data_IF_962085812454
#
_entry.id   IF_962085812454
#
_cell.length_a   1.000
_cell.length_b   1.000
_cell.length_c   1.000
_cell.angle_alpha   90.00
_cell.angle_beta   90.00
_cell.angle_gamma   90.00
#
_symmetry.space_group_name_H-M   'P 1'
#
loop_
_entity.id
_entity.type
_entity.pdbx_description
1 polymer ?
#
# COMPACT_ATOMS: atom_id res chain seq x y z
N UNK A 1 2.79 -22.50 5.93
CA UNK A 1 2.72 -22.95 6.83
C UNK A 1 0.74 -21.94 7.08
N UNK A 2 0.12 -22.76 7.64
CA UNK A 2 -1.17 -21.91 7.67
C UNK A 2 -1.26 -21.46 9.00
N UNK A 3 -2.05 -20.69 9.27
CA UNK A 3 -1.27 -19.46 10.67
C UNK A 3 -3.17 -20.12 11.49
N UNK A 4 -3.20 -20.43 12.52
CA UNK A 4 -4.68 -20.52 13.13
C UNK A 4 -4.48 -19.50 14.47
N UNK A 5 -5.89 -18.47 14.57
CA UNK A 5 -5.64 -17.61 15.62
C UNK A 5 -6.51 -17.44 16.43
N UNK A 6 -7.05 -16.99 17.07
CA UNK A 6 -8.18 -16.19 18.18
C UNK A 6 -8.74 -17.58 18.64
N UNK A 7 -7.38 -19.31 18.64
CA UNK A 7 -8.26 -20.34 19.02
C UNK A 7 -8.74 -21.71 18.41
N UNK A 8 -9.32 -20.62 17.33
CA UNK A 8 -10.39 -21.89 16.39
C UNK A 8 -10.34 -21.16 15.18
N UNK A 9 -9.82 -20.26 14.77
CA UNK A 9 -10.12 -19.58 13.25
C UNK A 9 -8.85 -20.23 12.68
N UNK A 10 -8.56 -20.36 11.21
CA UNK A 10 -7.43 -20.40 10.25
C UNK A 10 -7.54 -20.05 8.79
N UNK A 11 -6.63 -18.80 8.82
CA UNK A 11 -6.01 -18.64 8.05
C UNK A 11 -5.06 -19.56 6.84
N UNK A 12 -5.57 -19.53 5.55
CA UNK A 12 -4.96 -20.54 4.76
C UNK A 12 -4.44 -20.19 3.38
N UNK A 13 -3.11 -20.12 2.86
CA UNK A 13 -2.80 -20.02 1.89
C UNK A 13 -3.59 -20.59 0.54
N UNK A 14 -4.13 -21.65 0.93
CA UNK A 14 -5.21 -22.39 -0.12
C UNK A 14 -6.35 -21.48 -0.49
N UNK A 15 -6.80 -20.70 0.33
CA UNK A 15 -8.14 -19.28 -0.10
C UNK A 15 -7.51 -18.06 -0.54
N UNK A 16 -6.63 -17.93 -0.29
CA UNK A 16 -5.71 -16.66 -1.20
C UNK A 16 -5.84 -17.06 -2.65
N UNK A 17 -4.79 -18.51 -2.76
CA UNK A 17 -4.99 -18.45 -4.19
C UNK A 17 -6.01 -19.04 -5.25
N UNK A 18 -7.11 -19.79 -4.22
CA UNK A 18 -8.54 -19.79 -4.93
C UNK A 18 -9.01 -18.64 -5.37
N UNK A 19 -9.24 -17.32 -4.72
CA UNK A 19 -9.23 -16.21 -4.72
C UNK A 19 -8.93 -15.64 -6.10
N UNK A 20 -7.69 -15.98 -6.01
CA UNK A 20 -6.79 -14.97 -7.53
C UNK A 20 -7.33 -15.90 -8.25
N UNK A 21 -7.19 -17.19 -7.95
CA UNK A 21 -7.56 -18.05 -9.45
C UNK A 21 -9.34 -17.80 -9.92
N UNK A 22 -9.93 -17.39 -9.38
CA UNK A 22 -10.94 -17.01 -9.57
C UNK A 22 -11.47 -16.36 -10.05
N UNK A 23 -10.52 -15.09 -9.72
CA UNK A 23 -10.87 -13.97 -10.29
C UNK A 23 -9.71 -13.94 -11.78
N UNK A 24 -8.28 -14.72 -12.33
CA UNK A 24 -7.61 -13.62 -12.84
C UNK A 24 -8.00 -13.95 -14.01
N UNK A 25 -8.98 -14.75 -15.04
CA UNK A 25 -9.35 -14.14 -16.19
C UNK A 25 -10.69 -13.68 -16.15
N UNK A 26 -10.70 -13.08 -15.26
CA UNK A 26 -12.42 -12.52 -14.83
C UNK A 26 -12.07 -10.99 -16.01
N UNK A 27 -12.75 -9.95 -17.15
CA UNK A 27 -12.31 -8.67 -17.00
C UNK A 27 -12.55 -7.80 -16.46
N UNK A 28 -13.25 -7.60 -15.21
CA UNK A 28 -13.18 -6.55 -13.88
C UNK A 28 -12.85 -7.79 -13.10
N UNK A 29 -12.18 -7.32 -12.00
CA UNK A 29 -11.59 -7.98 -11.06
C UNK A 29 -11.68 -7.33 -9.96
N UNK A 30 -11.93 -7.54 -8.61
CA UNK A 30 -12.49 -7.02 -7.36
C UNK A 30 -10.67 -6.57 -6.68
N UNK A 31 -9.75 -7.73 -7.37
CA UNK A 31 -8.45 -7.05 -6.94
C UNK A 31 -7.39 -6.93 -8.07
N UNK A 32 -7.70 -5.76 -8.47
CA UNK A 32 -6.68 -5.70 -9.90
C UNK A 32 -5.09 -5.79 -9.45
N UNK A 33 -4.57 -5.76 -8.76
CA UNK A 33 -3.57 -5.71 -8.77
C UNK A 33 -2.95 -6.92 -8.22
N UNK A 34 -3.37 -8.05 -8.55
CA UNK A 34 -2.94 -9.20 -8.16
C UNK A 34 -2.63 -9.83 -9.57
N UNK A 35 -1.49 -10.72 -9.65
CA UNK A 35 -0.58 -11.08 -11.07
C UNK A 35 -0.40 -12.68 -10.13
N UNK A 36 0.17 -13.25 -11.29
CA UNK A 36 1.15 -14.42 -11.29
C UNK A 36 2.03 -14.83 -10.52
N UNK A 37 2.84 -13.71 -10.46
CA UNK A 37 3.94 -13.12 -10.18
C UNK A 37 3.73 -12.92 -8.70
N UNK A 38 3.03 -12.97 -7.78
CA UNK A 38 2.53 -12.97 -6.01
C UNK A 38 1.88 -14.66 -5.95
N UNK A 39 1.93 -15.34 -6.71
CA UNK A 39 1.71 -16.74 -6.39
C UNK A 39 2.48 -17.54 -6.07
N UNK A 40 3.53 -17.18 -7.22
CA UNK A 40 4.80 -17.63 -8.37
C UNK A 40 6.07 -16.74 -8.26
N UNK A 41 6.54 -16.45 -7.13
CA UNK A 41 7.36 -15.29 -7.28
C UNK A 41 8.68 -15.97 -8.01
N UNK A 42 9.43 -15.33 -8.87
CA UNK A 42 11.04 -15.63 -9.35
C UNK A 42 11.87 -14.97 -7.92
N UNK A 43 13.07 -15.14 -8.09
CA UNK A 43 13.89 -15.25 -7.29
C UNK A 43 14.37 -13.92 -6.63
N UNK A 44 14.16 -12.66 -7.66
CA UNK A 44 14.50 -11.24 -6.99
C UNK A 44 12.74 -10.50 -6.78
N UNK A 45 11.47 -11.15 -7.48
CA UNK A 45 10.63 -11.20 -7.23
C UNK A 45 9.98 -11.05 -5.36
N UNK A 46 10.73 -12.51 -4.71
CA UNK A 46 10.55 -13.01 -3.52
C UNK A 46 10.90 -11.68 -2.14
N UNK A 47 12.02 -10.85 -3.13
CA UNK A 47 12.50 -9.48 -2.56
C UNK A 47 11.62 -8.32 -2.47
N UNK A 48 10.24 -8.77 -3.53
CA UNK A 48 9.76 -7.08 -3.54
C UNK A 48 8.46 -7.25 -2.52
N UNK A 49 8.18 -6.40 -1.59
CA UNK A 49 7.44 -6.41 -0.64
C UNK A 49 6.66 -5.53 -1.09
N UNK A 50 6.46 -4.90 -2.24
CA UNK A 50 5.00 -4.95 -3.14
C UNK A 50 4.35 -5.98 -3.35
N UNK A 51 4.62 -7.06 -3.69
CA UNK A 51 3.64 -8.20 -4.00
C UNK A 51 3.19 -8.64 -2.57
N UNK A 52 4.28 -9.21 -1.48
CA UNK A 52 3.25 -9.56 -0.32
C UNK A 52 2.72 -8.23 0.54
N UNK A 53 2.74 -7.23 0.35
CA UNK A 53 1.50 -5.95 0.79
C UNK A 53 0.28 -6.32 -0.27
N UNK A 54 0.50 -6.37 -1.06
CA UNK A 54 -0.63 -6.77 -2.16
C UNK A 54 -1.79 -8.14 -1.93
N UNK A 55 -0.72 -9.35 -2.10
CA UNK A 55 -1.77 -10.22 -1.43
C UNK A 55 -2.48 -9.99 0.38
N UNK A 56 -1.67 -9.64 1.32
CA UNK A 56 -2.37 -8.68 2.43
C UNK A 56 -3.35 -7.57 2.18
N UNK A 57 -4.05 -7.11 1.40
CA UNK A 57 -4.51 -5.72 0.80
C UNK A 57 -6.15 -6.12 1.51
N UNK A 58 -6.54 -4.77 2.16
CA UNK A 58 -8.39 -4.49 2.47
C UNK A 58 -9.00 -5.04 0.92
N UNK A 59 -8.73 -4.57 -0.51
CA UNK A 59 -8.74 -4.98 -1.55
C UNK A 59 -9.17 -6.35 -1.65
N UNK A 60 -8.20 -7.52 -1.21
CA UNK A 60 -8.15 -8.95 -1.18
C UNK A 60 -9.50 -9.00 -0.18
N UNK A 61 -8.84 -8.66 0.99
CA UNK A 61 -10.03 -9.32 1.97
C UNK A 61 -11.46 -8.97 1.63
N UNK A 62 -11.68 -7.58 1.41
CA UNK A 62 -12.68 -7.61 1.01
C UNK A 62 -13.46 -7.95 -0.32
N UNK A 63 -12.47 -8.24 -1.56
CA UNK A 63 -13.24 -9.60 -2.59
C UNK A 63 -13.77 -10.79 -2.09
N UNK A 64 -12.64 -11.44 -1.58
CA UNK A 64 -13.17 -12.50 -0.95
C UNK A 64 -14.39 -12.72 -0.22
N UNK A 65 -14.41 -11.56 1.00
CA UNK A 65 -15.92 -11.47 1.29
C UNK A 65 -17.07 -11.26 0.34
N UNK A 66 -17.17 -10.65 -0.79
CA UNK A 66 -17.55 -10.69 -1.80
C UNK A 66 -18.32 -11.88 -2.50
N UNK A 67 -17.03 -12.60 -2.89
CA UNK A 67 -17.14 -14.01 -3.23
C UNK A 67 -17.71 -14.62 -2.10
N UNK A 68 -17.65 -14.85 -0.99
CA UNK A 68 -18.80 -15.40 -0.05
C UNK A 68 -19.59 -15.45 -0.09
N UNK A 69 -19.98 -13.99 -0.06
CA UNK A 69 -21.53 -13.78 0.03
C UNK A 69 -22.42 -13.82 -1.02
N UNK A 70 -21.42 -14.31 -2.33
CA UNK A 70 -22.04 -14.69 -3.25
C UNK A 70 -22.38 -16.04 -3.39
N UNK A 71 -21.67 -16.74 -3.18
CA UNK A 71 -21.70 -18.77 -2.71
C UNK A 71 -20.49 -19.24 -4.09
N UNK A 72 -19.97 -18.16 -3.79
CA UNK A 72 -18.78 -18.26 -5.20
C UNK A 72 -17.28 -19.00 -4.39
N UNK A 73 -17.32 -18.82 -2.93
CA UNK A 73 -16.42 -19.87 -2.47
C UNK A 73 -16.74 -19.87 -0.65
N UNK A 74 -15.88 -20.97 -0.61
CA UNK A 74 -16.09 -21.57 0.76
C UNK A 74 -16.70 -20.66 2.52
N UNK A 75 -17.20 -20.94 2.65
CA UNK A 75 -17.93 -19.71 4.60
C UNK A 75 -16.44 -19.78 4.87
N UNK A 76 -15.33 -21.09 4.87
CA UNK A 76 -14.34 -20.96 5.69
C UNK A 76 -13.28 -19.84 5.40
N UNK A 77 -13.60 -19.37 4.20
CA UNK A 77 -12.41 -17.85 3.24
C UNK A 77 -12.89 -16.85 4.09
N UNK A 78 -13.82 -16.47 4.62
CA UNK A 78 -14.06 -15.44 5.91
C UNK A 78 -13.11 -14.95 7.06
N UNK A 79 -12.24 -16.18 7.25
CA UNK A 79 -11.52 -16.19 8.48
C UNK A 79 -10.01 -16.06 7.81
N UNK A 80 -9.86 -16.12 6.28
CA UNK A 80 -8.57 -16.08 5.97
C UNK A 80 -9.23 -14.57 5.53
N UNK A 81 -9.96 -14.02 5.13
CA UNK A 81 -10.21 -12.62 4.61
C UNK A 81 -9.62 -11.66 6.28
N UNK A 82 -10.98 -11.96 7.04
CA UNK A 82 -10.21 -11.27 8.22
C UNK A 82 -8.69 -11.20 8.77
N UNK A 83 -8.21 -12.17 8.71
CA UNK A 83 -6.80 -12.56 9.02
C UNK A 83 -6.09 -11.63 7.95
N UNK A 84 -6.32 -11.60 6.72
CA UNK A 84 -5.53 -10.50 5.74
C UNK A 84 -5.91 -8.63 6.19
N UNK A 85 -7.14 -8.33 6.55
CA UNK A 85 -7.62 -7.67 6.84
C UNK A 85 -6.33 -6.72 8.15
N UNK A 86 -6.58 -7.81 9.41
CA UNK A 86 -5.79 -7.39 10.08
C UNK A 86 -4.23 -7.09 10.16
N UNK A 87 -3.58 -8.06 8.80
CA UNK A 87 -2.30 -7.86 9.00
C UNK A 87 -2.09 -6.83 7.78
N UNK A 88 -3.11 -6.51 7.10
CA UNK A 88 -2.88 -4.82 6.07
C UNK A 88 -3.02 -3.45 7.25
N UNK A 89 -3.98 -3.66 8.74
CA UNK A 89 -4.04 -2.85 9.22
C UNK A 89 -3.05 -2.25 10.09
N UNK A 90 -2.27 -3.53 10.61
CA UNK A 90 -1.23 -3.80 11.08
C UNK A 90 0.23 -3.22 10.39
N UNK A 91 0.40 -3.44 8.63
CA UNK A 91 1.03 -3.03 8.05
C UNK A 91 1.18 -1.57 8.00
N UNK A 92 -0.09 -1.02 7.66
CA UNK A 92 -0.14 -0.15 7.21
C UNK A 92 0.12 1.11 8.59
N UNK A 93 -0.53 1.02 9.74
CA UNK A 93 -0.04 1.62 11.06
C UNK A 93 1.76 1.97 11.03
N UNK A 94 2.27 0.39 10.66
CA UNK A 94 3.60 0.70 10.86
C UNK A 94 4.38 1.48 9.75
N UNK A 95 3.62 1.45 8.51
CA UNK A 95 4.28 2.05 7.71
C UNK A 95 3.51 3.06 7.32
N UNK A 96 3.26 3.92 7.88
CA UNK A 96 2.39 5.50 8.06
C UNK A 96 3.96 6.28 7.53
N UNK A 97 3.22 6.98 6.62
CA UNK A 97 4.33 7.68 5.62
C UNK A 97 3.95 9.79 5.35
N UNK A 98 2.64 9.72 5.12
CA UNK A 98 1.81 10.81 5.21
C UNK A 98 1.59 11.80 6.10
N UNK A 99 2.04 12.90 6.08
CA UNK A 99 0.90 13.64 7.33
C UNK A 99 -1.03 13.56 7.07
N UNK A 100 -1.00 13.72 5.76
CA UNK A 100 -2.55 13.57 5.59
C UNK A 100 -2.75 12.06 4.62
N UNK A 101 -2.29 11.07 5.40
CA UNK A 101 -2.83 9.74 4.86
C UNK A 101 -3.54 9.24 5.26
N UNK A 102 -4.16 8.63 4.59
CA UNK A 102 -5.73 8.26 4.95
C UNK A 102 -5.68 6.59 5.82
N UNK A 103 -7.00 6.56 6.74
CA UNK A 103 -6.31 5.19 7.73
C UNK A 103 -5.28 5.61 8.30
N UNK A 104 -4.68 3.88 8.39
CA UNK A 104 -3.25 3.67 8.93
C UNK A 104 -2.20 4.53 8.40
N UNK A 105 -2.50 4.43 7.57
CA UNK A 105 -1.21 5.77 6.45
C UNK A 105 -0.89 7.04 6.68
N UNK A 106 -1.89 7.44 7.85
CA UNK A 106 -1.76 8.63 8.77
C UNK A 106 -0.18 8.57 9.33
N UNK A 107 0.23 9.93 9.64
CA UNK A 107 0.78 10.63 10.31
C UNK A 107 0.46 10.18 11.95
N UNK A 108 1.02 9.80 12.61
CA UNK A 108 0.39 9.81 14.42
C UNK A 108 0.81 11.19 14.60
N UNK A 109 -0.49 12.03 14.93
CA UNK A 109 -0.76 13.04 15.70
C UNK A 109 -0.84 12.86 17.41
N UNK A 110 -0.75 13.63 17.98
CA UNK A 110 -1.29 13.88 19.15
C UNK A 110 -2.96 13.61 19.96
N UNK A 111 -3.81 13.96 18.88
CA UNK A 111 -5.01 13.67 18.59
C UNK A 111 -5.08 12.33 18.19
N UNK A 112 -4.46 11.52 17.24
CA UNK A 112 -4.34 10.27 16.97
C UNK A 112 -3.97 9.39 17.82
N UNK A 113 -2.89 9.91 18.45
CA UNK A 113 -2.08 8.82 19.33
C UNK A 113 -2.84 7.91 20.38
N UNK A 114 -3.84 8.11 20.67
CA UNK A 114 -4.90 7.32 21.57
C UNK A 114 -5.17 6.00 20.78
N UNK A 115 -5.73 5.98 19.88
CA UNK A 115 -6.55 5.56 19.07
C UNK A 115 -5.71 5.05 18.43
N UNK A 116 -4.19 4.91 18.21
CA UNK A 116 -3.02 4.39 17.09
C UNK A 116 -2.60 3.42 18.21
N UNK A 117 -1.93 3.92 19.38
CA UNK A 117 -1.66 3.14 20.48
C UNK A 117 -2.64 1.92 20.96
N UNK A 118 -4.00 1.96 20.65
CA UNK A 118 -5.25 0.84 21.14
C UNK A 118 -5.14 0.22 20.03
N UNK A 119 -5.29 0.19 19.21
CA UNK A 119 -5.02 -0.47 17.32
C UNK A 119 -4.01 -1.33 17.57
N UNK A 120 -2.36 -0.56 17.89
CA UNK A 120 -1.24 -1.53 18.34
C UNK A 120 -1.52 -2.54 19.32
N UNK A 121 -2.04 -2.02 20.50
CA UNK A 121 -2.55 -3.07 21.26
C UNK A 121 -3.02 -4.41 21.25
N UNK A 122 -3.96 -3.85 20.85
CA UNK A 122 -4.90 -4.86 19.75
C UNK A 122 -4.54 -6.21 18.77
N UNK A 123 -3.42 -5.53 18.13
CA UNK A 123 -2.49 -5.86 16.99
C UNK A 123 -1.84 -7.06 18.01
N UNK A 124 -1.11 -6.43 18.77
CA UNK A 124 -0.40 -7.31 19.71
C UNK A 124 -1.16 -8.70 20.03
N UNK A 125 -2.31 -8.16 20.63
CA UNK A 125 -2.73 -9.34 21.18
C UNK A 125 -3.68 -10.37 20.20
N UNK A 126 -3.94 -9.79 19.21
CA UNK A 126 -4.31 -10.85 18.02
C UNK A 126 -2.55 -11.66 17.49
N UNK A 127 -1.79 -11.06 17.67
CA UNK A 127 -0.51 -12.06 17.06
C UNK A 127 -0.36 -13.21 17.94
N UNK A 128 0.04 -12.72 18.95
CA UNK A 128 -0.09 -13.58 20.18
C UNK A 128 -0.68 -14.94 20.26
N UNK A 129 -2.04 -14.90 19.76
CA UNK A 129 -2.88 -15.76 19.35
C UNK A 129 -2.04 -16.27 18.49
N UNK A 130 -1.33 -15.96 17.21
CA UNK A 130 -0.89 -17.07 16.28
C UNK A 130 0.03 -18.44 16.83
N UNK A 131 -0.59 -19.42 16.18
CA UNK A 131 0.30 -20.96 16.16
C UNK A 131 -0.08 -21.15 14.59
N UNK A 132 1.06 -21.25 14.03
CA UNK A 132 1.70 -22.37 13.29
C UNK A 132 1.62 -23.48 12.57
N UNK A 133 0.82 -23.82 11.68
CA UNK A 133 0.55 -25.33 11.34
C UNK A 133 1.54 -25.85 10.29
N UNK A 134 2.01 -26.99 10.30
CA UNK A 134 3.01 -27.11 8.95
C UNK A 134 2.13 -27.99 7.63
N UNK A 135 2.80 -27.79 6.78
CA UNK A 135 1.35 -27.81 5.56
C UNK A 135 1.65 -29.68 5.55
N UNK A 136 3.41 -29.87 5.62
CA UNK A 136 3.51 -31.70 5.52
C UNK A 136 3.27 -32.28 7.07
N UNK A 137 2.00 -32.05 7.64
CA UNK A 137 2.32 -32.85 8.80
C UNK A 137 3.61 -32.27 10.08
N UNK A 138 3.24 -32.45 11.34
CA UNK A 138 3.99 -31.98 12.20
C UNK A 138 3.31 -31.10 13.27
N UNK A 139 4.12 -30.93 14.46
CA UNK A 139 3.67 -30.24 15.21
C UNK A 139 3.20 -28.79 15.17
N UNK A 140 1.99 -28.12 15.73
CA UNK A 140 1.87 -26.60 15.92
C UNK A 140 3.01 -26.00 16.64
N UNK A 141 3.76 -24.73 16.06
CA UNK A 141 4.07 -24.16 16.59
C UNK A 141 3.84 -22.63 17.31
N UNK A 142 4.18 -22.29 18.43
CA UNK A 142 3.88 -21.25 18.87
C UNK A 142 4.13 -19.88 18.85
N UNK A 143 5.43 -20.06 17.97
CA UNK A 143 6.94 -18.94 18.10
C UNK A 143 7.05 -19.25 16.34
N UNK A 144 7.60 -18.13 16.32
CA UNK A 144 8.86 -17.88 15.00
C UNK A 144 9.05 -16.55 14.93
N UNK A 145 10.58 -16.81 14.46
CA UNK A 145 11.22 -15.44 14.63
C UNK A 145 10.76 -14.36 13.72
N UNK A 146 9.67 -14.31 12.66
CA UNK A 146 9.44 -12.94 12.27
C UNK A 146 8.13 -12.57 13.27
N UNK A 147 7.43 -13.39 14.02
CA UNK A 147 6.28 -13.27 14.97
C UNK A 147 6.78 -12.17 16.17
N UNK A 148 7.74 -12.63 16.64
CA UNK A 148 8.83 -11.63 17.79
C UNK A 148 9.22 -10.37 16.95
N UNK A 149 9.52 -10.90 15.70
CA UNK A 149 9.96 -9.44 14.94
C UNK A 149 8.51 -8.27 15.11
N UNK A 150 7.59 -8.76 14.71
CA UNK A 150 6.04 -8.06 15.07
C UNK A 150 5.80 -7.46 16.55
N UNK A 151 5.90 -8.49 17.31
CA UNK A 151 5.70 -8.05 18.63
C UNK A 151 6.66 -6.40 19.31
N UNK A 152 7.99 -7.26 18.77
CA UNK A 152 8.89 -6.05 18.84
C UNK A 152 8.84 -4.77 17.99
N UNK A 153 8.34 -4.90 17.05
CA UNK A 153 8.11 -3.58 16.13
C UNK A 153 7.02 -2.77 16.55
N UNK A 154 6.18 -3.41 17.23
CA UNK A 154 4.88 -2.71 17.92
C UNK A 154 5.15 -2.32 19.06
N UNK A 155 6.17 -3.04 19.96
CA UNK A 155 6.35 -2.43 21.29
C UNK A 155 7.28 -0.98 21.18
N UNK A 156 7.94 -1.04 20.15
CA UNK A 156 8.92 -0.18 19.94
C UNK A 156 7.77 0.59 19.25
N UNK A 157 7.47 0.80 18.48
CA UNK A 157 6.11 1.42 17.95
C UNK A 157 5.64 2.35 18.92
N UNK A 158 4.63 1.63 19.91
CA UNK A 158 4.03 2.26 20.93
C UNK A 158 5.09 3.15 21.96
N UNK A 159 6.09 2.71 22.12
CA UNK A 159 7.42 3.63 23.27
C UNK A 159 7.55 4.80 22.19
N UNK A 160 7.66 4.65 20.83
CA UNK A 160 8.40 5.71 20.25
C UNK A 160 7.05 6.77 19.52
N UNK A 161 5.99 6.48 19.92
CA UNK A 161 4.79 7.45 20.08
C UNK A 161 4.62 8.06 21.42
N UNK A 162 4.78 7.46 22.43
CA UNK A 162 4.57 7.83 23.70
C UNK A 162 5.87 9.06 23.88
N UNK A 163 7.38 8.84 23.51
CA UNK A 163 8.39 9.52 23.98
C UNK A 163 8.08 10.69 22.79
N UNK A 164 8.12 10.71 21.17
CA UNK A 164 8.12 11.57 20.40
C UNK A 164 7.28 12.49 20.37
N UNK A 165 5.94 12.08 20.67
CA UNK A 165 4.39 13.18 21.09
C UNK A 165 4.83 13.84 22.47
N UNK A 166 4.71 13.13 23.59
CA UNK A 166 4.59 13.62 25.07
C UNK A 166 6.23 14.09 25.72
N UNK A 167 7.35 13.47 25.20
CA UNK A 167 8.20 14.36 25.74
C UNK A 167 9.27 14.69 25.45
N UNK A 168 9.40 14.41 24.29
CA UNK A 168 10.10 15.27 22.95
C UNK A 168 9.51 16.40 22.36
N UNK A 169 7.81 16.42 22.19
CA UNK A 169 7.58 17.35 22.10
C UNK A 169 7.20 17.38 20.37
N UNK A 170 7.18 16.46 19.56
CA UNK A 170 7.16 16.56 18.25
C UNK A 170 5.80 16.55 17.91
N UNK A 171 5.27 17.60 16.88
CA UNK A 171 3.63 17.61 16.34
C UNK A 171 3.32 16.30 15.55
N UNK A 172 4.01 15.10 14.76
CA UNK A 172 3.74 13.85 14.37
C UNK A 172 4.73 13.24 14.27
N UNK A 173 4.08 11.94 13.91
CA UNK A 173 5.47 10.96 13.95
C UNK A 173 5.04 9.97 12.65
N UNK A 174 5.49 9.60 11.35
CA UNK A 174 5.41 8.69 10.37
C UNK A 174 6.54 7.62 10.95
N UNK A 175 5.48 6.56 10.91
CA UNK A 175 6.20 5.50 11.38
C UNK A 175 7.35 4.53 10.78
N UNK A 176 6.95 4.96 9.18
CA UNK A 176 7.80 4.24 7.93
C UNK A 176 9.08 4.81 8.13
N UNK A 177 9.72 5.82 9.05
CA UNK A 177 11.28 6.62 9.02
C UNK A 177 11.79 6.12 9.76
N UNK A 178 11.26 5.25 10.93
CA UNK A 178 11.33 3.77 11.69
C UNK A 178 11.98 2.60 11.01
N UNK A 179 11.79 2.27 9.87
CA UNK A 179 12.19 1.27 9.24
C UNK A 179 13.63 1.38 8.34
N UNK A 180 14.43 0.46 7.41
CA UNK A 180 15.53 0.52 6.91
C UNK A 180 15.26 0.54 5.28
N UNK A 181 13.80 1.13 5.30
CA UNK A 181 13.54 1.20 3.83
C UNK A 181 14.73 2.74 2.89
N UNK A 182 14.72 3.35 3.94
CA UNK A 182 15.48 4.90 3.36
C UNK A 182 17.09 4.31 3.05
N UNK A 183 17.60 3.05 4.40
CA UNK A 183 19.41 2.47 3.87
C UNK A 183 18.88 1.74 2.62
N UNK A 184 18.17 1.42 2.11
CA UNK A 184 18.10 0.78 1.07
C UNK A 184 18.10 1.03 0.24
N UNK A 185 16.56 2.31 -0.13
CA UNK A 185 16.73 3.11 -1.08
C UNK A 185 18.61 3.87 -1.18
N UNK A 186 19.10 4.14 -0.49
CA UNK A 186 20.38 4.61 -0.57
C UNK A 186 21.35 3.21 -1.30
N UNK A 187 20.96 2.62 -0.74
CA UNK A 187 21.78 1.45 -1.53
C UNK A 187 21.55 1.44 -3.04
N UNK A 188 20.55 1.35 -3.03
CA UNK A 188 20.06 1.38 -4.63
C UNK A 188 20.74 2.56 -5.63
N UNK A 189 20.93 4.09 -4.93
CA UNK A 189 21.70 4.96 -5.35
C UNK A 189 22.97 4.55 -5.57
N UNK A 190 23.74 3.64 -4.79
CA UNK A 190 24.86 3.66 -4.88
C UNK A 190 25.22 2.54 -5.70
N UNK A 191 24.42 1.53 -6.22
CA UNK A 191 24.35 0.50 -7.62
C UNK A 191 24.12 0.94 -8.97
N UNK A 192 23.38 2.30 -8.56
CA UNK A 192 22.53 2.86 -9.89
C UNK A 192 23.54 4.16 -9.85
N UNK A 193 24.88 4.72 -9.48
CA UNK A 193 26.41 5.22 -10.13
C UNK A 193 26.89 4.14 -10.29
N UNK A 194 26.56 2.63 -10.50
CA UNK A 194 28.21 1.57 -10.76
C UNK A 194 27.57 1.22 -12.44
N UNK A 195 26.47 1.71 -12.91
CA UNK A 195 25.99 1.35 -14.25
C UNK A 195 24.97 -0.47 -13.63
N UNK A 196 25.84 -1.13 -14.35
CA UNK A 196 25.61 -2.46 -14.59
C UNK A 196 26.07 -3.06 -13.77
N UNK A 197 26.87 -2.39 -13.08
CA UNK A 197 27.87 -3.43 -11.69
C UNK A 197 27.17 -3.57 -10.69
N UNK A 198 26.30 -4.43 -10.42
CA UNK A 198 25.34 -4.60 -9.17
C UNK A 198 26.02 -5.22 -8.19
N UNK A 199 27.21 -5.70 -8.44
CA UNK A 199 28.36 -5.92 -7.40
C UNK A 199 29.81 -5.19 -7.27
N UNK A 200 29.64 -3.81 -6.93
CA UNK A 200 30.74 -2.86 -7.22
C UNK A 200 32.09 -3.20 -5.61
N UNK A 201 33.16 -3.42 -6.00
CA UNK A 201 34.36 -3.43 -5.56
C UNK A 201 34.35 -2.54 -4.83
N UNK A 202 35.28 -2.26 -3.86
CA UNK A 202 35.12 -1.50 -2.92
C UNK A 202 35.88 0.11 -3.19
N UNK A 203 36.32 0.44 -4.00
CA UNK A 203 36.92 1.19 -4.85
C UNK A 203 35.74 2.08 -5.46
N UNK A 204 35.05 1.30 -6.24
CA UNK A 204 34.05 1.56 -7.35
C UNK A 204 32.16 1.89 -6.06
N UNK A 205 32.35 1.34 -5.02
CA UNK A 205 31.61 1.89 -3.53
C UNK A 205 31.70 3.22 -3.07
N UNK A 206 32.86 2.91 -2.76
CA UNK A 206 33.34 4.37 -1.94
C UNK A 206 33.21 5.33 -3.70
N UNK A 207 34.04 5.20 -4.72
CA UNK A 207 33.51 6.57 -5.68
C UNK A 207 31.61 6.81 -5.55
N UNK A 208 31.04 6.13 -5.92
CA UNK A 208 29.60 6.27 -5.84
C UNK A 208 29.20 6.66 -4.57
N UNK A 209 29.42 6.38 -3.71
CA UNK A 209 29.31 6.85 -2.35
C UNK A 209 29.71 8.37 -2.11
N UNK A 210 31.15 9.15 -2.40
CA UNK A 210 31.49 10.06 -2.31
C UNK A 210 30.39 10.69 -3.82
N UNK A 211 30.15 10.84 -4.38
CA UNK A 211 29.79 11.40 -5.63
C UNK A 211 28.14 11.74 -5.25
N UNK A 212 27.74 10.72 -4.42
CA UNK A 212 25.64 11.15 -4.05
C UNK A 212 26.33 12.13 -2.98
N UNK A 213 26.82 11.79 -1.74
CA UNK A 213 27.15 13.13 -1.00
C UNK A 213 27.56 14.40 -1.43
N UNK A 214 28.31 14.42 -2.68
CA UNK A 214 28.74 15.66 -3.39
C UNK A 214 27.61 16.40 -3.74
N UNK A 215 26.64 15.20 -5.19
CA UNK A 215 25.57 15.69 -5.64
C UNK A 215 24.15 15.87 -5.06
N UNK A 216 24.75 16.08 -3.65
CA UNK A 216 23.13 16.36 -2.97
C UNK A 216 22.14 15.62 -2.94
N UNK A 217 22.61 14.15 -3.36
CA UNK A 217 21.54 12.90 -3.37
C UNK A 217 20.36 13.45 -4.75
N UNK A 218 20.74 14.02 -5.21
CA UNK A 218 19.84 14.19 -6.79
C UNK A 218 19.65 13.15 -7.49
N UNK A 219 18.95 12.61 -7.46
CA UNK A 219 18.19 11.33 -8.52
C UNK A 219 16.74 10.59 -7.88
N UNK A 220 16.00 10.94 -8.87
CA UNK A 220 14.72 10.13 -8.84
C UNK A 220 15.16 8.72 -8.94
N UNK A 221 14.27 7.79 -8.13
CA UNK A 221 14.46 6.28 -7.65
C UNK A 221 14.20 5.90 -9.22
N UNK A 222 14.47 4.64 -9.96
CA UNK A 222 14.16 4.29 -10.76
C UNK A 222 12.92 3.60 -11.02
N UNK A 223 12.27 3.64 -12.14
CA UNK A 223 10.88 3.15 -11.55
C UNK A 223 10.93 1.46 -11.35
N UNK A 224 10.56 0.62 -10.17
CA UNK A 224 10.38 -0.51 -10.27
C UNK A 224 11.44 -1.20 -8.89
N UNK A 225 12.18 0.11 -8.15
CA UNK A 225 12.93 -0.29 -7.30
C UNK A 225 11.78 -1.10 -5.85
N UNK A 226 12.05 -1.71 -4.87
CA UNK A 226 11.46 -2.77 -4.16
C UNK A 226 10.67 -1.62 -3.29
N UNK A 227 11.66 -0.34 -2.89
CA UNK A 227 11.26 0.21 -1.58
C UNK A 227 10.72 1.78 -2.30
N UNK A 228 9.85 2.17 -1.68
CA UNK A 228 8.96 3.47 -2.14
C UNK A 228 10.00 4.36 -1.86
N UNK A 229 9.82 6.10 -2.69
CA UNK A 229 10.27 6.83 -1.99
C UNK A 229 9.94 7.83 -0.87
N UNK A 230 10.99 7.80 -0.54
CA UNK A 230 11.02 8.05 1.19
C UNK A 230 10.28 9.79 1.31
N UNK A 231 10.73 10.09 0.63
CA UNK A 231 10.88 11.90 0.32
C UNK A 231 11.82 13.07 1.32
N UNK A 232 12.62 12.21 1.25
CA UNK A 232 13.91 12.93 1.58
C UNK A 232 14.93 13.65 1.25
N UNK A 233 15.05 14.82 2.60
CA UNK A 233 16.25 15.26 1.98
C UNK A 233 17.62 15.25 2.70
N UNK A 234 18.40 15.63 2.23
CA UNK A 234 19.79 15.41 3.17
C UNK A 234 19.70 16.52 4.43
N UNK A 235 20.10 16.28 5.64
CA UNK A 235 20.12 17.22 7.16
C UNK A 235 21.27 18.09 6.60
N UNK A 236 22.06 17.62 5.66
CA UNK A 236 23.41 18.81 5.87
C UNK A 236 23.42 19.03 4.84
N UNK A 237 23.04 19.72 3.93
CA UNK A 237 23.30 20.40 3.18
C UNK A 237 25.17 21.36 3.06
N UNK A 238 26.07 20.31 2.34
CA UNK A 238 27.49 20.86 1.86
C UNK A 238 27.03 22.20 0.73
N UNK A 239 26.84 23.41 1.81
CA UNK A 239 26.76 24.77 0.91
C UNK A 239 28.35 24.72 -0.14
N UNK A 240 27.83 25.43 -1.41
CA UNK A 240 28.87 24.88 -2.30
C UNK A 240 30.20 25.88 -2.07
N UNK A 241 31.31 24.19 -2.54
CA UNK A 241 32.80 24.51 -2.74
C UNK A 241 33.30 25.12 -3.87
N UNK A 242 31.96 25.52 -4.69
CA UNK A 242 32.05 26.26 -5.74
C UNK A 242 31.47 27.66 -5.73
N UNK A 243 32.97 28.41 -6.02
CA UNK A 243 32.83 29.63 -6.97
C UNK A 243 32.48 29.60 -8.31
N UNK A 244 31.59 30.65 -8.65
CA UNK A 244 30.16 30.13 -9.46
C UNK A 244 31.21 30.48 -10.84
N UNK A 245 31.53 29.73 -11.24
CA UNK A 245 31.48 29.48 -13.01
C UNK A 245 30.29 29.88 -13.60
N UNK A 246 29.76 30.78 -14.31
CA UNK A 246 28.67 31.06 -15.00
C UNK A 246 28.41 30.68 -16.03
N UNK A 247 28.23 29.36 -15.88
CA UNK A 247 27.69 28.98 -17.75
C UNK A 247 26.16 29.34 -17.93
N UNK A 248 25.90 30.35 -18.86
CA UNK A 248 24.81 30.46 -19.84
C UNK A 248 23.95 29.50 -19.95
N UNK A 249 22.86 30.02 -19.40
CA UNK A 249 21.72 29.92 -19.19
C UNK A 249 21.10 30.10 -20.42
N UNK A 250 20.72 28.66 -21.22
CA UNK A 250 19.79 28.70 -22.31
C UNK A 250 18.21 28.38 -21.17
N UNK A 251 16.97 29.22 -21.93
CA UNK A 251 15.92 28.65 -21.50
C UNK A 251 15.32 28.24 -22.46
N UNK A 252 14.74 27.08 -21.68
CA UNK A 252 13.69 26.13 -22.78
C UNK A 252 12.61 26.48 -22.09
N UNK A 253 11.93 27.34 -23.07
CA UNK A 253 10.21 27.35 -22.85
C UNK A 253 9.11 26.14 -22.42
N UNK A 254 8.77 26.13 -21.21
CA UNK A 254 7.75 25.31 -21.22
C UNK A 254 6.23 25.58 -22.35
N UNK A 255 5.82 24.40 -23.10
CA UNK A 255 4.69 24.47 -24.09
C UNK A 255 3.88 24.40 -22.66
N UNK A 256 2.84 24.80 -23.12
CA UNK A 256 1.72 24.74 -21.62
C UNK A 256 0.95 22.97 -22.81
N UNK A 257 0.64 22.57 -21.72
CA UNK A 257 0.26 21.15 -22.05
C UNK A 257 -1.79 21.67 -22.68
N UNK A 258 -1.83 21.04 -24.02
CA UNK A 258 -3.38 21.44 -23.91
C UNK A 258 -4.43 20.15 -23.74
N UNK A 259 -4.96 20.30 -22.60
CA UNK A 259 -6.05 19.37 -22.58
C UNK A 259 -6.77 19.13 -23.80
N UNK A 260 -6.54 17.91 -24.20
CA UNK A 260 -7.10 17.51 -25.68
C UNK A 260 -8.53 16.94 -24.95
N UNK A 261 -9.83 17.81 -24.82
CA UNK A 261 -10.92 17.44 -24.94
C UNK A 261 -11.02 16.12 -26.01
N UNK A 262 -11.33 14.82 -25.21
CA UNK A 262 -12.01 13.63 -26.15
C UNK A 262 -13.39 13.95 -26.20
N UNK A 263 -13.35 13.96 -27.86
CA UNK A 263 -14.94 13.78 -28.40
C UNK A 263 -14.97 12.59 -27.94
N UNK A 264 -16.05 11.88 -27.17
CA UNK A 264 -16.77 10.79 -27.61
C UNK A 264 -17.23 10.95 -28.46
N UNK A 265 -16.70 9.80 -29.74
CA UNK A 265 -17.17 9.22 -31.00
C UNK A 265 -18.35 8.57 -30.45
N UNK A 266 -19.82 8.50 -30.27
CA UNK A 266 -20.55 7.87 -30.30
C UNK A 266 -20.35 6.23 -30.68
N UNK A 267 -19.33 5.23 -30.25
CA UNK A 267 -19.26 3.98 -29.88
C UNK A 267 -20.78 3.42 -29.46
N UNK A 268 -21.78 2.91 -30.38
CA UNK A 268 -22.71 1.95 -29.30
C UNK A 268 -22.64 1.24 -28.44
N UNK A 269 -22.50 1.37 -27.46
CA UNK A 269 -22.63 0.56 -25.96
C UNK A 269 -22.79 -0.38 -26.42
N UNK A 270 -22.15 -1.47 -26.93
CA UNK A 270 -22.62 -2.55 -26.75
C UNK A 270 -22.84 -3.24 -25.30
N UNK A 271 -24.00 -3.67 -25.47
CA UNK A 271 -24.01 -4.50 -24.38
C UNK A 271 -23.58 -5.08 -23.09
N UNK A 272 -22.46 -4.91 -22.52
CA UNK A 272 -21.60 -5.69 -21.71
C UNK A 272 -22.49 -6.51 -20.34
N UNK A 273 -23.08 -7.66 -20.99
CA UNK A 273 -23.20 -8.71 -19.82
C UNK A 273 -22.41 -9.02 -18.82
N UNK A 274 -22.26 -7.98 -17.95
CA UNK A 274 -21.91 -8.40 -16.57
C UNK A 274 -22.30 -9.42 -15.63
N UNK A 275 -21.11 -9.96 -14.93
CA UNK A 275 -21.65 -10.86 -14.04
C UNK A 275 -22.61 -10.87 -12.88
N UNK A 276 -23.24 -11.30 -12.19
CA UNK A 276 -24.18 -10.45 -10.95
C UNK A 276 -23.31 -9.89 -9.98
N UNK A 277 -21.46 -10.36 -9.60
CA UNK A 277 -21.28 -9.78 -9.24
C UNK A 277 -20.39 -8.74 -9.61
N UNK A 278 -19.56 -8.43 -10.93
CA UNK A 278 -19.69 -7.69 -11.08
C UNK A 278 -20.46 -6.58 -11.29
N UNK A 279 -21.52 -6.86 -11.84
CA UNK A 279 -22.99 -5.49 -11.77
C UNK A 279 -23.22 -4.77 -10.42
N UNK A 280 -23.09 -5.74 -9.61
CA UNK A 280 -23.59 -5.21 -8.15
C UNK A 280 -22.01 -4.34 -7.31
N UNK A 281 -20.98 -5.00 -7.19
CA UNK A 281 -20.05 -4.69 -6.28
C UNK A 281 -19.05 -4.34 -7.52
N UNK A 282 -18.51 -4.42 -8.68
CA UNK A 282 -17.37 -3.85 -9.06
C UNK A 282 -17.73 -2.61 -10.06
N UNK A 283 -18.81 -2.41 -10.93
CA UNK A 283 -18.84 -1.73 -11.42
C UNK A 283 -19.78 -0.18 -10.59
N UNK A 284 -20.09 0.18 -9.41
CA UNK A 284 -20.56 0.89 -8.56
C UNK A 284 -19.25 1.50 -8.26
N UNK A 285 -18.20 0.76 -7.68
CA UNK A 285 -16.97 0.50 -6.79
C UNK A 285 -16.21 1.42 -8.02
N UNK A 286 -15.91 1.31 -9.28
CA UNK A 286 -15.38 1.99 -10.69
C UNK A 286 -16.03 2.74 -10.56
N UNK A 287 -16.95 2.99 -10.84
CA UNK A 287 -18.38 4.30 -10.84
C UNK A 287 -17.89 5.56 -9.63
N UNK A 288 -17.81 5.15 -8.58
CA UNK A 288 -17.48 6.06 -7.47
C UNK A 288 -16.20 6.59 -7.55
N UNK A 289 -15.33 5.94 -8.27
CA UNK A 289 -13.99 6.61 -8.01
C UNK A 289 -13.81 7.30 -9.69
N UNK A 290 -14.40 6.62 -10.43
CA UNK A 290 -14.39 7.74 -11.79
C UNK A 290 -15.08 9.20 -11.18
N UNK A 291 -16.01 9.17 -10.76
CA UNK A 291 -17.13 10.27 -10.05
C UNK A 291 -15.87 10.88 -9.28
N UNK A 292 -14.80 10.34 -8.29
CA UNK A 292 -14.03 10.99 -7.40
C UNK A 292 -13.08 12.08 -8.40
N UNK A 293 -12.57 11.22 -9.85
CA UNK A 293 -11.68 12.10 -10.27
C UNK A 293 -12.09 12.93 -11.10
N UNK A 294 -13.17 12.99 -11.32
CA UNK A 294 -14.29 13.66 -12.94
C UNK A 294 -14.58 15.19 -11.95
N UNK A 295 -14.10 15.12 -10.32
CA UNK A 295 -14.76 16.53 -9.71
C UNK A 295 -15.99 16.33 -10.26
N UNK A 296 -17.06 15.94 -11.02
CA UNK A 296 -18.34 16.20 -11.26
C UNK A 296 -19.38 17.29 -10.54
N UNK A 297 -18.77 18.10 -9.16
CA UNK A 297 -19.40 18.88 -8.48
C UNK A 297 -20.18 20.09 -8.54
N UNK A 298 -20.27 20.19 -9.91
CA UNK A 298 -20.83 22.14 -10.63
C UNK A 298 -22.45 21.73 -11.51
N UNK A 299 -22.65 20.18 -11.81
CA UNK A 299 -24.08 20.01 -12.15
C UNK A 299 -24.88 19.10 -11.82
N UNK A 300 -26.09 20.02 -11.36
CA UNK A 300 -26.81 18.84 -10.63
C UNK A 300 -27.58 17.47 -11.25
N UNK A 301 -27.76 17.56 -12.58
CA UNK A 301 -28.61 16.59 -13.57
C UNK A 301 -27.52 15.30 -13.29
N UNK A 302 -26.11 15.69 -12.89
CA UNK A 302 -25.22 14.68 -13.63
C UNK A 302 -24.98 14.20 -12.13
N UNK A 303 -25.13 14.74 -10.93
CA UNK A 303 -25.26 14.36 -9.71
C UNK A 303 -27.07 13.26 -9.56
N UNK A 304 -27.90 13.63 -10.14
CA UNK A 304 -28.84 13.06 -9.49
C UNK A 304 -29.01 11.58 -10.74
N UNK A 305 -28.69 11.83 -11.56
CA UNK A 305 -27.83 10.23 -12.08
C UNK A 305 -27.16 9.17 -11.89
N UNK A 306 -26.18 9.91 -11.24
CA UNK A 306 -24.97 9.38 -10.84
C UNK A 306 -24.75 8.94 -8.70
N UNK A 307 -26.32 9.56 -8.38
CA UNK A 307 -26.40 8.95 -7.10
C UNK A 307 -27.53 8.05 -6.97
N UNK A 308 -27.93 7.13 -6.18
CA UNK A 308 -28.59 5.79 -5.98
C UNK A 308 -29.19 6.09 -4.82
N UNK A 309 -30.61 5.62 -3.97
CA UNK A 309 -30.81 6.03 -2.69
C UNK A 309 -30.90 4.72 -2.12
N UNK A 310 -30.69 3.83 -3.20
CA UNK A 310 -30.13 1.97 -2.46
C UNK A 310 -29.02 1.65 -3.06
N UNK A 311 -28.17 1.33 -2.24
CA UNK A 311 -27.07 0.61 -2.40
C UNK A 311 -27.22 -0.40 -3.11
N UNK A 312 -26.89 -1.39 -4.50
CA UNK A 312 -26.90 -2.45 -4.16
C UNK A 312 -26.13 -3.86 -4.08
N UNK A 313 -24.55 -3.21 -3.24
CA UNK A 313 -23.53 -3.80 -3.28
C UNK A 313 -24.27 -3.58 -1.81
N UNK A 314 -23.72 -5.69 -1.07
CA UNK A 314 -24.09 -5.75 -0.07
C UNK A 314 -22.46 -5.22 1.28
N UNK A 315 -21.52 -5.49 0.65
CA UNK A 315 -20.06 -5.76 1.58
C UNK A 315 -19.38 -4.81 0.96
N UNK A 316 -19.07 -3.72 0.62
CA UNK A 316 -18.41 -3.04 0.25
C UNK A 316 -19.01 -1.59 0.52
N UNK A 317 -18.16 -1.29 1.89
CA UNK A 317 -18.07 0.36 2.08
C UNK A 317 -18.09 1.02 0.85
N UNK A 318 -19.22 1.60 0.45
CA UNK A 318 -19.49 3.00 -0.34
C UNK A 318 -18.75 4.29 0.33
N UNK A 319 -18.17 4.89 -0.44
CA UNK A 319 -17.95 6.08 -0.28
C UNK A 319 -19.56 7.21 -0.52
N UNK A 320 -19.66 8.16 0.50
CA UNK A 320 -20.98 8.54 0.52
C UNK A 320 -20.39 9.66 -0.61
N UNK A 321 -21.46 9.86 -1.22
CA UNK A 321 -21.21 11.16 -2.17
C UNK A 321 -21.00 12.73 -0.91
N UNK A 322 -21.55 12.47 -0.20
CA UNK A 322 -20.28 13.97 1.03
C UNK A 322 -18.82 13.20 1.05
N UNK A 323 -18.71 12.61 1.10
CA UNK A 323 -17.19 11.72 1.10
C UNK A 323 -16.56 12.74 -0.47
N UNK A 324 -17.27 13.03 -1.19
CA UNK A 324 -16.15 13.31 -2.41
C UNK A 324 -16.66 14.79 -2.27
N UNK A 325 -18.07 15.28 -1.94
CA UNK A 325 -18.01 17.34 -2.19
C UNK A 325 -17.16 17.73 -0.96
N UNK A 326 -16.76 17.75 0.02
CA UNK A 326 -15.31 17.69 0.38
C UNK A 326 -14.29 16.98 0.37
N UNK A 327 -13.91 17.93 -1.12
CA UNK A 327 -12.40 17.77 -1.41
C UNK A 327 -11.46 17.71 -0.06
N UNK A 328 -11.51 16.99 0.87
CA UNK A 328 -10.54 16.91 2.09
C UNK A 328 -9.76 16.08 2.01
N UNK A 329 -8.36 16.10 1.58
CA UNK A 329 -7.32 15.44 1.95
C UNK A 329 -7.33 13.77 1.87
#
# INVERSE_FOLDING_TARGET
HDIEYNGNKRATWRHLREFYESERRRELKLAVKLTDAHFCPGIAQKMKVSLAAQVFSHSVASGMRVLVDHDRMEKSALQTAEFVEKVNEMFDILNSASLFGKHGKGAVTEESAETVLSQLSAAQEFILTWRFSPVRGGRSKTTMPFKEGWLLSIESAKRIIHFGLREAGVSYLCLRRFSQDHVENFFSMVRGRNGFNEKPELHAFLGALRSISAGKMERKLANGTNCEDDGDAMAVEIRDLREKVTAASTSAAEQPQQHRAVSADGDVATEIAFDNVEATEVVPYIGGWIFRKLQIFACNSCKDELVTDESPARTFTHKNFEDSRYGLT
#
